data_IF_092051842014
#
_entry.id   IF_092051842014
#
_cell.length_a   1.000
_cell.length_b   1.000
_cell.length_c   1.000
_cell.angle_alpha   90.00
_cell.angle_beta   90.00
_cell.angle_gamma   90.00
#
_symmetry.space_group_name_H-M   'P 1'
#
loop_
_entity.id
_entity.type
_entity.pdbx_description
1 polymer ?
#
# COMPACT_ATOMS: atom_id res chain seq x y z
N UNK A 1 -5.25 4.36 3.79
CA UNK A 1 -6.62 3.78 3.89
C UNK A 1 -6.97 3.90 5.36
N UNK A 2 -6.21 2.63 5.87
CA UNK A 2 -7.01 2.36 7.28
C UNK A 2 -7.02 3.20 9.14
N UNK A 3 -6.48 4.77 8.21
CA UNK A 3 -6.46 5.52 9.98
C UNK A 3 -8.04 6.25 9.08
N UNK A 4 -7.99 6.76 7.96
CA UNK A 4 -9.86 7.00 7.54
C UNK A 4 -10.82 6.16 8.04
N UNK A 5 -10.50 4.94 7.64
CA UNK A 5 -11.46 4.16 7.85
C UNK A 5 -11.77 4.11 9.36
N UNK A 6 -10.75 4.69 10.39
CA UNK A 6 -11.63 4.49 11.43
C UNK A 6 -12.35 5.54 12.07
N UNK A 7 -12.55 6.36 11.09
CA UNK A 7 -13.61 7.63 11.17
C UNK A 7 -14.80 7.35 10.12
N UNK A 8 -14.54 6.81 9.04
CA UNK A 8 -15.58 6.29 7.46
C UNK A 8 -15.26 5.37 7.02
N UNK A 9 -15.34 4.06 7.10
CA UNK A 9 -15.23 3.56 6.08
C UNK A 9 -15.62 3.45 4.48
N UNK A 10 -16.77 4.18 4.72
CA UNK A 10 -17.05 4.66 3.26
C UNK A 10 -16.65 5.89 2.47
N UNK A 11 -15.98 6.75 3.52
CA UNK A 11 -14.81 7.52 3.03
C UNK A 11 -13.43 7.27 2.91
N UNK A 12 -13.02 6.18 3.50
CA UNK A 12 -11.76 5.74 3.07
C UNK A 12 -11.55 4.79 2.02
N UNK A 13 -12.62 4.01 1.63
CA UNK A 13 -12.87 3.27 0.31
C UNK A 13 -13.30 3.89 -0.81
N UNK A 14 -14.25 5.28 -1.06
CA UNK A 14 -14.59 6.74 -1.87
C UNK A 14 -13.09 7.09 -2.21
N UNK A 15 -11.75 7.33 -1.12
CA UNK A 15 -10.70 7.92 -1.61
C UNK A 15 -9.71 7.36 -2.15
N UNK A 16 -9.89 5.96 -1.64
CA UNK A 16 -9.13 4.65 -2.50
C UNK A 16 -9.49 4.36 -3.80
N UNK A 17 -11.25 4.37 -4.35
CA UNK A 17 -11.61 4.42 -5.63
C UNK A 17 -11.19 5.52 -6.84
N UNK A 18 -10.88 7.23 -5.43
CA UNK A 18 -11.01 8.41 -6.35
C UNK A 18 -9.16 8.56 -6.76
N UNK A 19 -8.74 7.97 -5.82
CA UNK A 19 -7.11 7.23 -6.12
C UNK A 19 -6.55 6.37 -7.06
N UNK A 20 -7.45 5.42 -7.43
CA UNK A 20 -6.96 4.23 -8.40
C UNK A 20 -7.57 5.26 -9.63
N UNK A 21 -8.69 5.84 -9.67
CA UNK A 21 -9.00 6.73 -11.05
C UNK A 21 -8.52 7.64 -11.48
N UNK A 22 -7.75 8.14 -10.44
CA UNK A 22 -6.47 9.21 -10.87
C UNK A 22 -5.42 8.62 -11.36
N UNK A 23 -5.38 7.76 -10.90
CA UNK A 23 -4.04 6.83 -11.59
C UNK A 23 -3.99 6.15 -12.93
N UNK A 24 -5.82 5.60 -13.23
CA UNK A 24 -5.91 5.61 -14.37
C UNK A 24 -5.92 6.67 -15.65
N UNK A 25 -7.08 7.59 -15.18
CA UNK A 25 -6.98 8.68 -15.82
C UNK A 25 -5.41 9.80 -16.29
N UNK A 26 -4.02 9.15 -15.95
CA UNK A 26 -3.01 9.90 -15.42
C UNK A 26 -1.68 8.87 -15.96
N UNK A 27 -2.28 7.61 -16.59
CA UNK A 27 -1.39 6.35 -16.89
C UNK A 27 -0.49 6.02 -15.65
N UNK A 28 -0.71 6.22 -14.30
CA UNK A 28 0.35 5.95 -13.39
C UNK A 28 0.22 4.72 -13.12
N UNK A 29 0.96 3.94 -12.31
CA UNK A 29 1.31 2.40 -11.88
C UNK A 29 0.84 2.57 -10.23
N UNK A 30 -0.21 2.10 -9.55
CA UNK A 30 -0.60 2.45 -8.05
C UNK A 30 0.76 1.21 -7.73
N UNK A 31 0.99 1.94 -6.25
CA UNK A 31 1.95 0.65 -5.67
C UNK A 31 0.83 1.01 -4.32
N UNK A 32 0.74 0.07 -2.97
CA UNK A 32 -0.10 -0.66 -1.62
C UNK A 32 1.33 -0.80 -1.13
N UNK A 33 1.77 -0.01 -0.46
CA UNK A 33 2.58 -0.20 0.74
C UNK A 33 2.01 -1.11 2.02
N UNK A 34 1.54 -2.48 1.96
CA UNK A 34 1.12 -2.81 3.43
C UNK A 34 1.90 -3.18 4.75
N UNK A 35 2.02 -2.87 5.69
CA UNK A 35 2.66 -2.71 7.34
C UNK A 35 2.13 -3.90 8.13
N UNK A 36 3.10 -4.55 8.92
CA UNK A 36 2.49 -5.94 9.58
C UNK A 36 1.18 -4.95 11.07
N UNK A 37 1.42 -3.99 11.06
CA UNK A 37 0.41 -3.30 11.44
C UNK A 37 -1.11 -2.93 11.24
N UNK A 38 -0.95 -3.13 9.96
CA UNK A 38 -2.22 -3.19 8.55
C UNK A 38 -3.23 -4.68 9.17
N UNK A 39 -2.62 -5.61 9.56
CA UNK A 39 -3.41 -6.67 9.88
C UNK A 39 -3.38 -6.82 11.40
N UNK A 40 -2.56 -6.30 11.91
CA UNK A 40 -2.45 -6.73 13.75
C UNK A 40 -3.33 -5.74 14.19
N UNK A 41 -4.57 -6.35 15.38
CA UNK A 41 -5.04 -5.23 16.28
C UNK A 41 -4.87 -5.40 17.18
N UNK A 42 -6.22 -4.65 18.45
CA UNK A 42 -6.23 -4.50 19.99
C UNK A 42 -5.94 -5.78 20.58
N UNK A 43 -6.53 -7.19 19.65
CA UNK A 43 -6.56 -8.17 20.48
C UNK A 43 -4.78 -9.05 20.76
N UNK A 44 -4.14 -8.88 19.38
CA UNK A 44 -2.68 -9.38 19.13
C UNK A 44 -1.78 -8.58 20.34
N UNK A 45 -2.02 -7.24 20.37
CA UNK A 45 -0.53 -6.83 21.47
C UNK A 45 -1.41 -4.99 22.06
N UNK A 46 -0.99 -4.95 23.40
CA UNK A 46 -1.61 -3.58 24.27
C UNK A 46 -0.20 -2.58 23.66
N UNK A 47 0.79 -2.88 23.52
CA UNK A 47 2.36 -2.26 23.54
C UNK A 47 2.08 -1.37 22.64
N UNK A 48 1.16 -1.63 21.57
CA UNK A 48 1.71 -0.89 20.38
C UNK A 48 0.02 0.30 20.64
N UNK A 49 -0.59 0.13 21.37
CA UNK A 49 -1.92 0.70 21.37
C UNK A 49 -1.88 2.28 20.90
N UNK A 50 -0.63 2.95 20.84
CA UNK A 50 -0.17 4.05 20.59
C UNK A 50 -0.24 4.31 19.39
N UNK A 51 -0.14 3.68 18.12
CA UNK A 51 0.03 3.42 16.42
C UNK A 51 -1.59 3.98 16.61
N UNK A 52 -1.71 4.80 15.87
CA UNK A 52 -2.99 4.53 14.82
C UNK A 52 -3.88 3.20 14.64
N UNK A 53 -4.84 3.21 14.74
CA UNK A 53 -5.55 2.24 14.36
C UNK A 53 -5.53 0.98 15.46
N UNK A 54 -4.34 1.05 16.12
CA UNK A 54 -4.28 -0.68 16.78
C UNK A 54 -5.42 -0.62 17.99
N UNK A 55 -6.13 0.30 18.18
CA UNK A 55 -7.43 0.04 18.78
C UNK A 55 -8.34 -0.82 17.99
N UNK A 56 -8.47 -1.09 17.02
CA UNK A 56 -8.88 -1.55 15.88
C UNK A 56 -9.00 -3.02 16.08
N UNK A 57 -9.97 -4.02 16.08
CA UNK A 57 -10.08 -5.11 16.45
C UNK A 57 -9.34 -5.76 14.90
N UNK A 58 -8.52 -6.73 15.25
CA UNK A 58 -8.05 -7.31 13.98
C UNK A 58 -8.51 -7.72 12.54
N UNK A 59 -9.42 -8.23 12.91
CA UNK A 59 -10.76 -8.73 11.83
C UNK A 59 -11.37 -7.73 11.01
N UNK A 60 -11.31 -6.54 11.90
CA UNK A 60 -11.88 -5.13 10.85
C UNK A 60 -11.01 -4.48 10.13
N UNK A 61 -9.62 -4.84 10.22
CA UNK A 61 -8.81 -4.01 9.78
C UNK A 61 -8.73 -5.23 8.24
N UNK A 62 -8.77 -6.33 8.49
CA UNK A 62 -8.24 -7.67 7.42
C UNK A 62 -9.48 -7.22 6.61
N UNK A 63 -10.42 -7.02 6.88
CA UNK A 63 -11.83 -6.59 6.05
C UNK A 63 -11.61 -5.51 5.06
N UNK A 64 -11.31 -4.31 5.69
CA UNK A 64 -11.11 -3.04 5.22
C UNK A 64 -10.17 -3.12 4.18
N UNK A 65 -8.58 -3.64 4.53
CA UNK A 65 -7.28 -4.48 3.58
C UNK A 65 -7.89 -5.11 2.68
N UNK A 66 -8.30 -6.06 2.45
CA UNK A 66 -9.09 -7.55 1.56
C UNK A 66 -10.11 -6.13 0.95
N UNK A 67 -11.08 -5.81 1.28
CA UNK A 67 -12.07 -4.92 0.30
C UNK A 67 -10.92 -3.81 -0.13
N UNK A 68 -9.91 -3.03 -0.42
CA UNK A 68 -8.71 -2.61 -0.53
C UNK A 68 -7.98 -2.81 -1.87
N UNK A 69 -7.70 -4.74 -1.72
CA UNK A 69 -7.02 -5.22 -2.70
C UNK A 69 -8.06 -5.53 -3.62
N UNK A 70 -9.34 -6.10 -3.57
CA UNK A 70 -10.23 -5.98 -4.09
C UNK A 70 -10.66 -4.95 -5.20
N UNK A 71 -10.85 -3.99 -4.61
CA UNK A 71 -11.17 -2.88 -5.52
C UNK A 71 -9.39 -2.68 -6.50
N UNK A 72 -8.24 -3.08 -5.88
CA UNK A 72 -7.13 -2.58 -6.75
C UNK A 72 -7.14 -3.65 -8.00
N UNK A 73 -7.49 -4.85 -7.23
CA UNK A 73 -7.29 -6.16 -8.28
C UNK A 73 -8.34 -5.82 -9.70
N UNK A 74 -9.37 -5.32 -9.21
CA UNK A 74 -10.44 -5.39 -10.63
C UNK A 74 -9.83 -4.31 -11.53
N UNK A 75 -9.42 -3.50 -10.94
CA UNK A 75 -8.91 -2.37 -12.30
C UNK A 75 -7.40 -2.83 -12.26
N UNK A 76 -6.51 -3.18 -11.65
CA UNK A 76 -4.65 -3.48 -12.11
C UNK A 76 -4.44 -5.16 -11.78
N UNK A 77 -3.83 -5.71 -12.19
CA UNK A 77 -2.90 -6.68 -12.29
C UNK A 77 -1.93 -6.74 -11.00
N UNK A 78 -2.32 -7.53 -10.20
CA UNK A 78 -1.05 -7.18 -8.97
C UNK A 78 -0.46 -8.11 -9.03
N UNK A 79 0.91 -7.67 -8.57
CA UNK A 79 2.35 -8.40 -9.26
C UNK A 79 3.36 -7.96 -8.46
N UNK A 80 4.40 -9.05 -8.38
CA UNK A 80 5.25 -8.71 -7.35
C UNK A 80 5.91 -8.13 -7.91
N UNK A 81 7.30 -7.46 -6.85
CA UNK A 81 8.11 -6.09 -7.27
C UNK A 81 9.20 -6.51 -8.12
N UNK A 82 9.59 -7.60 -8.61
CA UNK A 82 10.61 -8.30 -9.65
C UNK A 82 9.68 -8.01 -11.09
N UNK A 83 8.47 -8.61 -11.22
CA UNK A 83 7.74 -8.43 -12.47
C UNK A 83 7.56 -7.06 -13.04
N UNK A 84 7.67 -5.66 -12.08
CA UNK A 84 8.21 -4.45 -12.58
C UNK A 84 9.47 -3.88 -12.77
N UNK A 85 10.42 -4.73 -11.89
CA UNK A 85 12.11 -4.32 -12.12
C UNK A 85 12.05 -5.17 -13.43
N UNK A 86 11.65 -6.32 -14.08
CA UNK A 86 12.12 -7.08 -14.99
C UNK A 86 11.17 -6.33 -16.47
N UNK A 87 9.67 -5.56 -16.11
CA UNK A 87 9.12 -4.78 -17.29
C UNK A 87 10.09 -3.54 -17.95
N UNK A 88 10.49 -2.70 -16.16
CA UNK A 88 11.88 -1.59 -16.85
C UNK A 88 12.84 -1.67 -17.44
N UNK A 89 13.42 -2.72 -17.12
CA UNK A 89 14.65 -3.59 -17.55
C UNK A 89 14.62 -3.89 -19.47
N UNK A 90 13.04 -4.63 -19.68
CA UNK A 90 13.07 -4.84 -20.92
C UNK A 90 12.36 -3.73 -21.95
N UNK A 91 12.21 -2.42 -21.24
CA UNK A 91 11.21 -1.01 -21.88
C UNK A 91 12.52 -0.26 -21.90
N UNK A 92 13.49 -0.24 -21.03
CA UNK A 92 14.33 0.87 -21.03
C UNK A 92 15.65 0.89 -21.92
N UNK A 93 15.88 1.31 -22.86
CA UNK A 93 17.35 1.36 -23.34
C UNK A 93 18.13 1.48 -22.04
N UNK A 94 19.05 1.07 -21.57
CA UNK A 94 20.30 1.56 -20.63
C UNK A 94 19.42 2.04 -19.64
N UNK A 95 19.02 2.06 -18.56
CA UNK A 95 18.59 2.98 -17.48
C UNK A 95 20.34 3.53 -17.00
N UNK A 96 20.30 4.83 -16.75
CA UNK A 96 21.83 5.25 -15.99
C UNK A 96 21.74 4.71 -14.43
N UNK A 97 22.92 4.04 -14.56
CA UNK A 97 23.29 3.38 -13.23
C UNK A 97 24.06 4.59 -12.77
N UNK A 98 23.00 4.47 -10.96
CA UNK A 98 23.72 5.69 -10.31
C UNK A 98 24.65 4.24 -8.95
N UNK A 99 25.48 4.68 -8.96
CA UNK A 99 26.69 4.03 -7.83
C UNK A 99 26.41 4.64 -6.56
N UNK A 100 25.89 4.12 -5.44
CA UNK A 100 25.51 4.65 -4.20
C UNK A 100 26.54 5.21 -3.57
N UNK A 101 26.70 6.25 -3.62
CA UNK A 101 27.95 7.00 -2.59
C UNK A 101 27.87 6.45 -1.50
N UNK A 102 28.13 5.87 -0.53
CA UNK A 102 27.68 5.60 0.86
C UNK A 102 28.88 6.37 1.93
N UNK A 103 28.66 7.31 2.38
CA UNK A 103 30.03 7.90 3.39
C UNK A 103 30.23 6.88 4.28
N UNK A 104 31.73 6.68 3.94
CA UNK A 104 32.22 6.25 5.30
C UNK A 104 32.04 6.72 6.08
N UNK A 105 30.95 6.45 7.58
CA UNK A 105 30.33 7.47 8.47
C UNK A 105 31.93 7.01 9.68
N UNK A 106 32.00 8.37 9.94
CA UNK A 106 32.95 8.70 10.69
C UNK A 106 32.75 8.88 12.00
#
# INVERSE_FOLDING_TARGET
VLYLSMYSRWLALTYFRFALLMCRITGVQPSLLLHPLDFLGSDDTRDLDFFPAMRVPHAKKVEVVSEVLRLMAKDYQIVPMHTHAEAVAGRSKALPRIEPKFEAGQ
#
